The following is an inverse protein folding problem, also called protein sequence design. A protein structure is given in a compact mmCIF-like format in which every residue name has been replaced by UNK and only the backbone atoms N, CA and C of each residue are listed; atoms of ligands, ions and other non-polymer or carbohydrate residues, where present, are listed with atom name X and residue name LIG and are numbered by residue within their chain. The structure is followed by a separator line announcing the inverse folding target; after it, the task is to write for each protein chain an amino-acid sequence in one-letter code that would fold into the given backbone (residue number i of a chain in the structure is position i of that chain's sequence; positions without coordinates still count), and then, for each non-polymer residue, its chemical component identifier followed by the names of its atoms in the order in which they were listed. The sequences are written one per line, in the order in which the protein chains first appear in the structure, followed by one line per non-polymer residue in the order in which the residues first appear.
data_IF_956647251678
#
_entry.id   IF_956647251678
#
_cell.length_a   1.000
_cell.length_b   1.000
_cell.length_c   1.000
_cell.angle_alpha   90.00
_cell.angle_beta   90.00
_cell.angle_gamma   90.00
#
_symmetry.space_group_name_H-M   'P 1'
#
loop_
_entity.id
_entity.type
_entity.pdbx_description
1 polymer ?
#
# COMPACT_ATOMS: atom_id res chain seq x y z
N UNK A 1 -23.50 -5.30 -2.19
CA UNK A 1 -22.14 -5.19 -1.59
C UNK A 1 -22.52 -5.52 -0.13
N UNK A 2 -21.60 -5.91 0.90
CA UNK A 2 -21.61 -6.06 2.06
C UNK A 2 -21.95 -4.52 2.75
N UNK A 3 -23.04 -4.53 3.20
CA UNK A 3 -23.29 -3.52 3.69
C UNK A 3 -23.18 -3.56 5.77
N UNK A 4 -21.91 -2.94 6.18
CA UNK A 4 -21.66 -2.74 7.50
C UNK A 4 -21.68 -1.55 7.81
N UNK A 5 -22.51 -1.81 9.23
CA UNK A 5 -22.72 -0.14 10.02
C UNK A 5 -22.85 -0.79 11.70
N UNK A 6 -23.16 -0.07 12.71
CA UNK A 6 -23.18 0.19 13.94
C UNK A 6 -24.32 -0.75 14.62
N UNK A 7 -25.45 -0.93 13.07
CA UNK A 7 -26.18 -1.98 13.52
C UNK A 7 -26.31 -2.94 13.19
N UNK A 8 -24.84 -3.67 12.62
CA UNK A 8 -24.58 -5.10 11.60
C UNK A 8 -23.24 -5.31 12.86
N UNK A 9 -22.85 -3.95 13.27
CA UNK A 9 -21.45 -4.65 14.30
C UNK A 9 -21.43 -3.49 15.72
N UNK A 10 -21.99 -4.18 16.67
CA UNK A 10 -21.97 -2.58 17.84
C UNK A 10 -20.35 -2.03 18.47
N UNK A 11 -20.55 -0.92 18.87
CA UNK A 11 -19.87 -0.01 19.30
C UNK A 11 -18.86 -0.57 20.71
N UNK A 12 -17.77 -0.23 20.89
CA UNK A 12 -17.06 -0.26 22.43
C UNK A 12 -16.27 -1.60 21.81
N UNK A 13 -15.50 -2.20 23.07
CA UNK A 13 -14.30 -3.43 22.73
C UNK A 13 -14.60 -4.44 23.91
N UNK A 14 -15.93 -3.57 24.95
CA UNK A 14 -16.07 -4.99 25.91
C UNK A 14 -16.36 -6.69 26.02
N UNK A 15 -16.79 -6.78 24.90
CA UNK A 15 -17.81 -8.30 24.04
C UNK A 15 -16.15 -8.81 23.76
N UNK A 16 -14.67 -8.04 23.26
CA UNK A 16 -13.72 -8.50 22.88
C UNK A 16 -13.05 -9.49 23.78
N UNK A 17 -13.48 -8.80 25.48
CA UNK A 17 -12.67 -8.84 26.70
C UNK A 17 -10.89 -8.92 26.73
N UNK A 18 -9.72 -9.40 26.87
CA UNK A 18 -8.51 -9.64 26.90
C UNK A 18 -7.95 -9.64 25.34
N UNK A 19 -8.52 -9.91 24.17
CA UNK A 19 -7.91 -10.25 23.00
C UNK A 19 -7.26 -9.20 22.78
N UNK A 20 -7.62 -7.79 22.49
CA UNK A 20 -6.54 -6.93 22.21
C UNK A 20 -5.28 -6.53 22.71
N UNK A 21 -5.07 -6.99 23.92
CA UNK A 21 -3.48 -7.34 24.52
C UNK A 21 -2.91 -8.05 24.41
N UNK A 22 -3.39 -8.95 23.21
CA UNK A 22 -2.49 -10.68 22.84
C UNK A 22 -2.00 -9.86 21.39
N UNK A 23 -2.26 -8.91 21.01
CA UNK A 23 -1.72 -8.20 19.55
C UNK A 23 -0.02 -7.48 20.37
N UNK A 24 0.38 -7.27 19.38
CA UNK A 24 2.28 -7.00 19.84
C UNK A 24 2.74 -5.46 19.20
N UNK A 25 1.95 -4.84 20.83
CA UNK A 25 1.78 -3.55 20.03
C UNK A 25 4.00 -2.91 20.57
N UNK A 26 3.99 -2.00 20.10
CA UNK A 26 5.21 -1.28 20.55
C UNK A 26 5.00 -0.04 20.99
N UNK A 27 5.15 -0.37 22.70
CA UNK A 27 4.89 0.48 23.63
C UNK A 27 6.22 1.48 24.28
N UNK A 28 7.32 0.36 24.29
CA UNK A 28 8.48 0.79 24.75
C UNK A 28 8.88 2.70 24.55
N UNK A 29 8.60 3.10 23.32
CA UNK A 29 9.02 4.07 23.42
C UNK A 29 7.96 5.56 23.72
N UNK A 30 6.60 5.05 24.02
CA UNK A 30 6.04 5.57 24.72
C UNK A 30 6.16 6.10 26.26
N UNK A 31 6.28 4.71 26.84
CA UNK A 31 7.09 4.23 28.03
C UNK A 31 7.70 5.69 28.44
N UNK A 32 8.63 5.18 27.95
CA UNK A 32 10.37 6.16 27.56
C UNK A 32 10.01 7.90 27.65
N UNK A 33 8.74 8.30 26.66
CA UNK A 33 8.60 9.35 26.85
C UNK A 33 7.94 9.78 28.22
N UNK A 34 6.88 8.70 28.72
CA UNK A 34 6.50 9.11 30.11
C UNK A 34 7.08 9.23 31.26
N UNK A 35 8.39 8.00 31.34
CA UNK A 35 9.32 8.37 32.34
C UNK A 35 10.44 9.75 32.43
N UNK A 36 10.33 10.29 31.03
CA UNK A 36 10.82 11.93 30.98
C UNK A 36 10.08 12.59 31.45
N UNK A 37 8.62 12.69 31.66
CA UNK A 37 7.44 13.76 32.02
C UNK A 37 6.94 13.75 30.86
N UNK A 38 7.11 13.78 29.90
CA UNK A 38 6.39 13.96 28.41
C UNK A 38 4.92 13.33 28.73
N UNK A 39 3.99 14.35 28.21
CA UNK A 39 2.64 13.79 27.91
C UNK A 39 1.80 14.23 26.87
N UNK A 40 0.41 14.08 26.79
CA UNK A 40 -0.30 14.39 25.63
C UNK A 40 -0.65 16.16 25.31
N UNK A 41 0.17 17.25 25.65
CA UNK A 41 0.66 18.06 25.57
C UNK A 41 2.37 18.28 24.43
N UNK A 42 2.73 17.17 25.30
CA UNK A 42 4.21 17.35 23.98
C UNK A 42 4.24 16.99 22.44
N UNK A 43 4.35 17.54 21.45
CA UNK A 43 4.51 16.77 20.12
C UNK A 43 5.02 15.36 19.81
N UNK A 44 5.93 14.97 20.59
CA UNK A 44 6.81 13.14 20.57
C UNK A 44 5.69 12.59 21.20
N UNK A 45 5.42 12.97 22.40
CA UNK A 45 4.27 11.89 22.78
C UNK A 45 3.10 11.37 22.03
N UNK A 46 2.45 12.67 21.32
CA UNK A 46 1.42 12.64 20.53
C UNK A 46 1.51 11.80 20.04
N UNK A 47 2.48 12.11 18.59
CA UNK A 47 3.21 11.07 17.66
C UNK A 47 3.26 9.56 17.88
N UNK A 48 3.83 9.20 18.90
CA UNK A 48 4.27 8.07 19.39
C UNK A 48 2.33 7.13 20.02
N UNK A 49 1.82 8.40 20.62
CA UNK A 49 -0.10 7.54 20.96
C UNK A 49 -0.62 7.87 19.81
N UNK A 50 -0.26 8.31 18.89
CA UNK A 50 -1.27 8.30 17.62
C UNK A 50 -1.09 6.99 16.87
N UNK A 51 0.08 6.86 16.51
CA UNK A 51 0.38 5.05 16.09
C UNK A 51 0.18 4.11 16.56
N UNK A 52 0.17 4.58 18.01
CA UNK A 52 0.01 2.96 19.49
C UNK A 52 -2.02 3.08 18.91
N UNK A 53 -2.55 4.40 18.93
CA UNK A 53 -4.15 4.10 18.68
C UNK A 53 -4.52 3.68 17.12
N UNK A 54 -3.98 4.11 16.51
CA UNK A 54 -4.20 3.49 15.11
C UNK A 54 -4.15 2.15 15.13
N UNK A 55 -2.70 1.73 16.10
CA UNK A 55 -2.48 0.27 15.41
C UNK A 55 -3.86 -0.41 16.43
N UNK A 56 -4.11 -0.29 17.59
CA UNK A 56 -5.10 -0.87 18.48
C UNK A 56 -6.40 -0.69 17.61
N UNK A 57 -6.62 0.58 17.01
CA UNK A 57 -7.97 0.70 16.67
C UNK A 57 -8.21 -0.39 14.97
N UNK A 58 -6.83 -0.45 14.50
CA UNK A 58 -7.04 -1.63 13.67
C UNK A 58 -7.30 -2.92 14.20
N UNK A 59 -6.77 -3.58 15.31
CA UNK A 59 -7.07 -4.34 15.91
C UNK A 59 -8.53 -4.94 16.60
N UNK A 60 -8.96 -3.81 16.80
CA UNK A 60 -9.68 -3.63 17.61
C UNK A 60 -11.43 -3.72 16.15
N UNK A 61 -11.54 -3.17 15.05
CA UNK A 61 -11.86 -3.18 13.94
C UNK A 61 -11.67 -4.68 13.12
N UNK A 62 -10.64 -4.76 13.23
CA UNK A 62 -10.45 -6.07 12.86
C UNK A 62 -11.73 -7.27 13.68
N UNK A 63 -11.10 -7.53 14.64
CA UNK A 63 -11.35 -8.31 16.11
C UNK A 63 -13.31 -8.91 15.85
N UNK A 64 -13.75 -7.50 15.38
CA UNK A 64 -15.08 -6.93 15.23
C UNK A 64 -15.74 -7.66 14.01
N UNK A 65 -14.93 -7.79 13.26
CA UNK A 65 -15.27 -8.06 11.57
C UNK A 65 -14.76 -9.85 11.57
N UNK A 66 -13.85 -10.19 12.60
CA UNK A 66 -13.64 -11.79 12.41
C UNK A 66 -15.26 -12.49 13.26
N UNK A 67 -15.55 -11.51 14.10
CA UNK A 67 -16.94 -12.70 14.91
C UNK A 67 -17.98 -11.84 14.03
N UNK A 68 -18.10 -11.25 13.26
CA UNK A 68 -19.25 -10.91 11.76
C UNK A 68 -19.05 -11.41 10.98
N UNK A 69 -18.01 -11.95 10.42
CA UNK A 69 -17.51 -12.65 9.22
C UNK A 69 -17.78 -14.34 9.74
N UNK A 70 -17.62 -15.03 11.15
CA UNK A 70 -18.36 -16.28 11.27
C UNK A 70 -19.81 -16.37 11.37
N UNK A 71 -20.09 -15.63 11.30
CA UNK A 71 -21.76 -15.31 11.58
C UNK A 71 -22.34 -14.86 10.03
N UNK A 72 -21.78 -14.12 9.27
CA UNK A 72 -22.35 -13.82 7.88
C UNK A 72 -22.71 -14.96 7.10
N UNK A 73 -24.01 -15.06 6.61
CA UNK A 73 -24.32 -16.33 5.94
C UNK A 73 -23.33 -16.01 4.13
N UNK A 74 -23.09 -14.79 3.83
CA UNK A 74 -22.67 -14.47 2.36
C UNK A 74 -21.31 -14.32 2.47
N UNK A 75 -20.53 -14.43 3.85
CA UNK A 75 -19.21 -14.54 3.68
C UNK A 75 -18.37 -15.93 3.90
N UNK A 76 -18.10 -16.55 2.91
CA UNK A 76 -17.05 -17.83 2.98
C UNK A 76 -16.02 -18.36 3.66
N UNK A 77 -15.41 -17.16 3.32
CA UNK A 77 -13.81 -17.16 3.94
C UNK A 77 -13.70 -15.35 4.60
N UNK A 78 -13.07 -15.80 5.62
CA UNK A 78 -11.91 -14.65 6.86
C UNK A 78 -11.01 -14.85 6.66
N UNK A 79 -9.68 -14.09 6.48
CA UNK A 79 -8.48 -14.91 6.61
C UNK A 79 -7.72 -14.32 8.45
N UNK A 80 -7.00 -14.94 8.50
CA UNK A 80 -6.90 -14.77 9.96
C UNK A 80 -5.23 -14.05 9.94
N UNK A 81 -5.27 -12.84 10.82
CA UNK A 81 -4.35 -12.18 11.43
C UNK A 81 -3.72 -12.09 12.68
N UNK A 82 -2.65 -11.61 13.32
CA UNK A 82 -2.25 -11.77 14.32
C UNK A 82 -2.67 -12.68 15.25
N UNK A 83 -2.66 -12.89 16.63
CA UNK A 83 -2.46 -14.21 17.39
C UNK A 83 -3.55 -15.10 17.47
N UNK A 84 -4.25 -14.76 16.42
CA UNK A 84 -5.60 -16.15 15.73
C UNK A 84 -4.34 -16.70 15.18
N UNK A 85 -3.47 -16.77 14.48
CA UNK A 85 -2.65 -17.38 13.46
C UNK A 85 -1.35 -18.44 14.71
N UNK A 86 -1.18 -19.05 13.69
CA UNK A 86 0.71 -19.78 14.07
C UNK A 86 1.61 -19.21 13.45
N UNK A 87 2.44 -18.75 14.34
CA UNK A 87 3.80 -17.77 13.69
C UNK A 87 4.19 -19.13 12.13
N UNK A 88 4.40 -18.09 11.45
CA UNK A 88 5.14 -18.79 9.99
C UNK A 88 5.27 -17.64 9.38
N UNK A 89 7.11 -18.11 8.49
CA UNK A 89 7.66 -17.53 8.06
C UNK A 89 6.64 -16.69 7.04
N UNK A 90 6.65 -15.59 6.40
CA UNK A 90 6.21 -15.26 5.67
C UNK A 90 7.17 -15.60 3.84
N UNK A 91 6.29 -15.76 2.80
CA UNK A 91 6.58 -16.57 1.91
C UNK A 91 7.14 -15.32 0.33
N UNK A 92 7.90 -15.80 -0.51
CA UNK A 92 8.29 -15.44 -1.55
C UNK A 92 6.85 -15.61 -2.72
N UNK A 93 6.91 -13.96 -3.26
CA UNK A 93 5.75 -14.53 -4.40
C UNK A 93 4.38 -15.06 -3.98
N UNK A 94 4.13 -14.64 -2.63
CA UNK A 94 2.51 -15.19 -2.54
C UNK A 94 2.01 -14.62 -1.55
N UNK A 95 0.56 -14.00 -1.32
CA UNK A 95 0.19 -13.87 -0.08
C UNK A 95 0.60 -14.75 1.76
N UNK A 96 0.62 -13.68 2.22
CA UNK A 96 0.94 -14.80 3.66
C UNK A 96 0.69 -13.41 4.92
N UNK A 97 0.72 -14.10 6.31
CA UNK A 97 0.96 -13.13 7.77
C UNK A 97 2.19 -12.70 7.52
N UNK A 98 2.90 -11.83 7.73
CA UNK A 98 3.75 -11.36 8.74
C UNK A 98 4.49 -11.42 9.65
N UNK A 99 5.37 -11.95 9.90
CA UNK A 99 5.77 -11.84 11.44
C UNK A 99 5.15 -11.34 12.75
N UNK A 100 4.91 -9.92 11.77
CA UNK A 100 4.22 -8.51 12.62
C UNK A 100 2.32 -8.59 13.28
N UNK A 101 1.97 -9.79 12.38
CA UNK A 101 0.88 -10.27 12.53
C UNK A 101 -0.15 -10.08 11.09
N UNK A 102 0.35 -9.03 10.08
CA UNK A 102 -0.09 -8.67 9.15
C UNK A 102 -0.65 -9.48 7.86
N UNK A 103 -1.61 -9.06 7.38
CA UNK A 103 -1.43 -9.58 5.32
C UNK A 103 -0.83 -9.16 4.82
N UNK A 104 -0.02 -9.69 4.32
CA UNK A 104 1.31 -9.36 3.41
C UNK A 104 1.30 -9.79 1.66
N UNK A 105 1.41 -9.06 0.71
CA UNK A 105 1.88 -10.06 -0.09
C UNK A 105 3.26 -9.02 -0.99
N UNK A 106 4.62 -10.49 -1.08
CA UNK A 106 5.66 -10.01 -1.21
C UNK A 106 5.88 -10.71 -2.41
N UNK A 107 6.72 -9.65 -3.26
CA UNK A 107 7.47 -9.90 -4.42
C UNK A 107 9.03 -9.59 -4.09
N UNK A 108 9.79 -11.27 -4.07
CA UNK A 108 11.07 -11.56 -3.79
C UNK A 108 10.97 -11.53 -2.30
N UNK A 109 11.63 -10.66 -1.55
CA UNK A 109 12.08 -9.87 -0.24
C UNK A 109 11.29 -8.80 0.33
N UNK A 110 10.38 -8.51 -0.58
CA UNK A 110 10.16 -7.14 -0.30
C UNK A 110 8.28 -6.80 -0.64
N UNK A 111 7.63 -6.06 0.74
CA UNK A 111 6.30 -5.93 0.72
C UNK A 111 5.83 -5.48 -0.63
N UNK A 112 4.75 -5.15 -1.39
CA UNK A 112 4.41 -4.61 -2.19
C UNK A 112 2.62 -4.45 -1.99
N UNK A 113 2.34 -5.04 -1.33
CA UNK A 113 0.99 -4.55 -0.89
C UNK A 113 0.74 -5.87 0.70
N UNK A 114 0.18 -5.01 1.55
CA UNK A 114 -0.35 -5.03 2.61
C UNK A 114 -1.83 -4.66 3.19
N UNK A 115 -2.45 -5.12 3.68
CA UNK A 115 -4.12 -5.64 4.12
C UNK A 115 -4.70 -5.90 5.52
N UNK A 116 -5.65 -5.11 5.68
CA UNK A 116 -5.93 -4.63 7.11
C UNK A 116 -7.21 -6.39 7.80
N UNK A 117 -7.34 -6.60 6.14
CA UNK A 117 -8.08 -7.50 6.74
C UNK A 117 -8.75 -8.08 4.94
N UNK A 118 -9.29 -9.30 5.13
CA UNK A 118 -9.51 -9.98 3.66
C UNK A 118 -10.27 -10.64 3.97
N UNK A 119 -11.71 -10.51 3.03
CA UNK A 119 -12.93 -11.20 2.79
C UNK A 119 -13.07 -11.98 2.05
N UNK A 120 -13.80 -13.32 1.82
CA UNK A 120 -13.96 -13.78 0.84
C UNK A 120 -16.14 -14.37 0.31
N UNK A 121 -16.57 -14.49 -0.53
CA UNK A 121 -17.85 -14.53 -1.21
C UNK A 121 -17.84 -15.36 -1.81
N UNK A 122 -19.19 -15.99 -2.55
CA UNK A 122 -18.55 -16.68 -3.97
C UNK A 122 -17.99 -15.81 -4.79
N UNK A 123 -18.61 -14.70 -5.39
CA UNK A 123 -17.99 -14.42 -6.50
C UNK A 123 -16.93 -13.04 -6.28
N UNK A 124 -17.02 -12.31 -5.01
CA UNK A 124 -16.29 -10.85 -4.46
C UNK A 124 -15.00 -11.52 -3.14
N UNK A 125 -14.06 -10.30 -3.82
CA UNK A 125 -13.07 -10.70 -2.59
C UNK A 125 -13.06 -8.92 -2.13
N UNK A 126 -13.45 -9.11 -0.73
CA UNK A 126 -13.31 -7.41 -0.47
C UNK A 126 -11.96 -7.49 0.73
N UNK A 127 -11.30 -6.38 0.47
CA UNK A 127 -10.01 -6.22 1.11
C UNK A 127 -10.71 -5.04 2.14
N UNK A 128 -10.22 -4.88 3.27
CA UNK A 128 -10.44 -4.15 4.47
C UNK A 128 -9.22 -2.87 4.31
N UNK A 129 -9.63 -1.48 4.46
CA UNK A 129 -8.41 -0.48 4.56
C UNK A 129 -9.34 0.32 5.34
N UNK A 130 -8.52 0.34 7.20
CA UNK A 130 -9.21 1.07 7.84
C UNK A 130 -7.90 2.45 8.24
N UNK A 131 -8.47 3.57 8.35
CA UNK A 131 -7.68 4.42 8.64
C UNK A 131 -8.76 6.06 9.45
N UNK A 132 -7.59 6.75 10.37
CA UNK A 132 -7.32 7.17 11.15
C UNK A 132 -8.00 9.08 10.42
N UNK A 133 -7.36 8.81 9.39
CA UNK A 133 -6.94 10.20 8.59
C UNK A 133 -8.61 11.17 8.58
N UNK A 134 -8.85 12.22 8.34
CA UNK A 134 -10.04 12.81 8.11
C UNK A 134 -10.28 13.20 6.63
N UNK A 135 -8.90 12.98 5.55
CA UNK A 135 -9.64 13.05 4.30
C UNK A 135 -8.88 11.80 3.66
N UNK A 136 -9.96 11.34 2.76
CA UNK A 136 -9.62 10.10 1.85
C UNK A 136 -9.16 10.78 0.49
N UNK A 137 -8.80 11.40 0.04
CA UNK A 137 -7.91 11.48 -1.12
C UNK A 137 -6.52 11.01 -1.69
N UNK A 138 -6.56 11.47 -0.74
CA UNK A 138 -4.95 10.28 -0.82
C UNK A 138 -4.91 8.74 -0.57
N UNK A 139 -6.10 8.50 -0.38
CA UNK A 139 -6.56 6.79 0.07
C UNK A 139 -6.45 6.24 -1.47
N UNK A 140 -7.59 7.30 -2.22
CA UNK A 140 -7.55 6.67 -3.78
C UNK A 140 -6.55 5.62 -4.85
N UNK A 141 -5.22 6.46 -4.59
CA UNK A 141 -4.47 5.59 -4.91
C UNK A 141 -3.46 4.46 -4.08
N UNK A 142 -3.87 4.13 -2.93
CA UNK A 142 -3.71 3.35 -2.32
C UNK A 142 -4.61 2.06 -2.69
N UNK A 143 -6.07 2.72 -2.80
CA UNK A 143 -7.27 1.67 -2.97
C UNK A 143 -6.81 0.72 -4.30
N UNK A 144 -6.41 1.86 -5.51
CA UNK A 144 -6.47 1.25 -6.67
C UNK A 144 -4.96 0.05 -6.48
N UNK A 145 -4.02 0.36 -6.24
CA UNK A 145 -2.99 -0.21 -5.84
C UNK A 145 -3.63 -1.53 -5.84
N UNK A 146 -4.42 -1.56 -4.41
CA UNK A 146 -4.27 -2.43 -3.48
C UNK A 146 -5.92 -3.57 -4.25
N UNK A 147 -6.39 -3.11 -4.62
CA UNK A 147 -7.75 -3.77 -5.36
C UNK A 147 -6.57 -4.28 -7.21
N UNK A 148 -5.74 -3.52 -8.11
CA UNK A 148 -5.32 -4.05 -9.07
C UNK A 148 -4.08 -5.38 -8.58
N UNK A 149 -3.51 -5.23 -7.29
CA UNK A 149 -3.16 -6.33 -6.63
C UNK A 149 -3.79 -7.76 -7.01
N UNK A 150 -5.02 -7.32 -6.22
CA UNK A 150 -5.75 -8.68 -5.97
C UNK A 150 -6.81 -9.13 -7.11
N UNK A 151 -7.19 -7.84 -8.03
CA UNK A 151 -7.63 -8.85 -9.18
C UNK A 151 -6.65 -9.42 -10.21
N UNK A 152 -5.01 -9.29 -10.31
CA UNK A 152 -4.30 -10.37 -10.53
C UNK A 152 -4.38 -11.97 -9.74
N UNK A 153 -4.58 -11.72 -8.59
CA UNK A 153 -4.15 -12.99 -7.71
C UNK A 153 -5.42 -13.45 -7.50
N UNK A 154 -6.13 -12.94 -7.96
CA UNK A 154 -7.38 -13.47 -7.57
C UNK A 154 -8.83 -13.16 -8.90
N UNK A 155 -8.47 -13.99 -10.41
CA UNK A 155 -8.79 -13.41 -10.98
C UNK A 155 -10.13 -14.03 -11.33
N UNK A 156 -10.98 -14.69 -10.54
CA UNK A 156 -12.50 -15.26 -10.73
C UNK A 156 -13.29 -14.41 -10.03
N UNK A 157 -12.74 -13.35 -8.84
CA UNK A 157 -13.38 -12.88 -7.92
C UNK A 157 -13.58 -11.04 -8.18
N UNK A 158 -14.85 -10.83 -8.10
CA UNK A 158 -14.63 -9.44 -8.43
C UNK A 158 -14.50 -8.41 -6.98
N UNK A 159 -13.25 -7.89 -7.26
CA UNK A 159 -12.70 -7.29 -5.85
C UNK A 159 -13.11 -5.92 -5.73
N UNK A 160 -13.20 -5.56 -4.26
CA UNK A 160 -14.08 -4.57 -3.67
C UNK A 160 -13.48 -4.35 -2.01
N UNK A 161 -13.58 -2.87 -2.22
CA UNK A 161 -13.20 -2.81 -1.27
C UNK A 161 -14.10 -1.68 -0.01
N UNK A 162 -13.87 -2.33 1.53
CA UNK A 162 -14.47 -2.19 2.78
C UNK A 162 -13.51 -0.95 3.22
N UNK A 163 -14.15 0.37 3.31
CA UNK A 163 -13.06 0.97 4.31
C UNK A 163 -13.97 1.61 5.75
N UNK A 164 -13.12 1.33 6.42
CA UNK A 164 -13.76 1.79 8.18
C UNK A 164 -13.00 3.38 8.14
N UNK A 165 -14.08 3.87 8.34
CA UNK A 165 -13.39 5.13 8.45
C UNK A 165 -13.90 5.87 9.92
N UNK A 166 -13.29 6.72 10.93
CA UNK A 166 -14.25 7.59 11.87
C UNK A 166 -15.27 8.60 10.96
N UNK A 167 -15.87 8.98 11.91
CA UNK A 167 -17.03 10.46 12.11
C UNK A 167 -15.99 11.50 12.06
N UNK A 168 -16.84 12.14 10.46
CA UNK A 168 -15.84 13.72 10.08
C UNK A 168 -15.03 13.57 9.35
N UNK A 169 -14.65 12.11 8.67
CA UNK A 169 -14.07 11.95 7.28
C UNK A 169 -14.76 12.40 5.89
N UNK A 170 -14.31 13.36 5.32
CA UNK A 170 -14.36 13.70 4.68
C UNK A 170 -14.28 13.36 2.92
N UNK A 171 -14.59 13.74 1.90
CA UNK A 171 -14.79 13.28 0.96
C UNK A 171 -14.89 11.86 0.42
N UNK A 172 -15.63 11.31 1.18
CA UNK A 172 -16.32 9.91 1.15
C UNK A 172 -16.97 9.83 -0.46
N UNK A 173 -17.39 10.80 -0.88
CA UNK A 173 -18.56 11.25 -2.06
C UNK A 173 -17.60 10.79 -3.32
N UNK A 174 -16.73 10.81 -3.46
CA UNK A 174 -15.65 11.09 -4.47
C UNK A 174 -14.96 9.22 -4.34
N UNK A 175 -15.59 8.69 -3.56
CA UNK A 175 -14.71 7.29 -3.61
C UNK A 175 -15.16 6.54 -4.75
N UNK A 176 -14.01 5.52 -5.25
CA UNK A 176 -14.52 4.42 -6.35
C UNK A 176 -15.67 3.03 -6.10
N UNK A 177 -16.35 3.28 -6.95
CA UNK A 177 -17.73 2.64 -7.28
C UNK A 177 -17.75 1.02 -6.74
N UNK A 178 -16.20 0.36 -6.37
CA UNK A 178 -15.96 -0.64 -5.96
C UNK A 178 -15.84 -0.65 -4.43
N UNK A 179 -15.72 1.00 -3.60
CA UNK A 179 -15.93 0.86 -2.28
C UNK A 179 -17.16 1.35 -1.35
N UNK A 180 -16.96 0.61 -0.60
CA UNK A 180 -18.17 0.88 0.51
C UNK A 180 -17.57 1.19 2.01
N UNK A 181 -18.37 2.21 2.76
CA UNK A 181 -17.87 2.79 3.67
C UNK A 181 -18.77 2.07 4.92
N UNK A 182 -17.97 2.31 5.96
CA UNK A 182 -18.50 1.60 7.00
C UNK A 182 -17.91 2.95 8.31
N UNK A 183 -18.78 3.94 8.64
CA UNK A 183 -18.49 5.25 9.54
C UNK A 183 -18.70 4.45 11.10
N UNK A 184 -17.44 4.54 11.79
CA UNK A 184 -17.39 4.58 13.19
C UNK A 184 -17.03 5.66 14.04
N UNK A 185 -17.24 5.49 15.86
CA UNK A 185 -17.26 6.82 16.51
C UNK A 185 -15.60 6.36 16.77
N UNK A 186 -15.29 7.92 17.03
CA UNK A 186 -13.24 8.07 17.43
C UNK A 186 -13.18 6.91 18.37
N UNK A 187 -12.41 5.80 18.32
CA UNK A 187 -12.01 4.99 19.39
C UNK A 187 -10.68 5.41 20.24
N UNK A 188 -10.49 5.45 21.70
CA UNK A 188 -9.66 5.64 22.41
C UNK A 188 -8.56 4.67 22.70
N UNK A 189 -7.57 4.63 23.19
CA UNK A 189 -6.90 3.25 23.25
C UNK A 189 -6.22 3.02 24.83
N UNK A 190 -6.72 4.22 25.16
CA UNK A 190 -5.83 4.85 26.39
C UNK A 190 -6.18 3.24 27.53
N UNK A 191 -6.86 2.77 27.84
CA UNK A 191 -7.13 1.77 28.36
C UNK A 191 -6.33 0.34 28.19
N UNK A 192 -6.33 0.21 26.67
CA UNK A 192 -5.19 -0.97 26.17
C UNK A 192 -3.55 -0.24 26.74
N UNK A 193 -3.64 0.78 26.74
CA UNK A 193 -1.89 1.10 27.01
C UNK A 193 -1.95 1.66 28.57
N UNK A 194 -2.82 1.62 29.39
CA UNK A 194 -2.40 1.61 30.61
C UNK A 194 -2.93 -0.06 31.37
N UNK A 195 -3.04 -0.73 30.40
CA UNK A 195 -3.42 -2.58 30.80
C UNK A 195 -1.79 -3.07 30.34
N UNK A 196 -1.15 -2.89 29.19
CA UNK A 196 0.01 -3.45 29.18
C UNK A 196 1.10 -2.39 30.01
N UNK A 197 0.83 -1.62 30.36
CA UNK A 197 2.11 -0.82 30.90
C UNK A 197 1.73 -1.49 32.86
N UNK A 198 0.98 -1.96 32.83
CA UNK A 198 0.71 -2.17 34.12
C UNK A 198 1.33 -4.06 34.06
N UNK A 199 1.40 -4.52 33.28
CA UNK A 199 1.50 -5.64 32.84
C UNK A 199 0.64 -6.61 33.22
N UNK A 200 -0.33 -6.02 33.60
CA UNK A 200 -1.34 -6.68 34.71
C UNK A 200 -2.03 -8.22 33.83
N UNK A 201 -2.29 -9.14 34.72
CA UNK A 201 -2.45 -10.64 33.97
C UNK A 201 -3.77 -10.81 33.37
N UNK A 202 -3.67 -11.05 32.00
CA UNK A 202 -4.57 -11.57 31.12
C UNK A 202 -5.48 -12.48 31.13
N UNK A 203 -7.05 -12.49 30.58
CA UNK A 203 -7.95 -13.53 30.85
C UNK A 203 -7.71 -14.17 29.09
N UNK A 204 -8.09 -15.88 29.70
CA UNK A 204 -7.40 -16.45 28.00
C UNK A 204 -8.03 -16.15 27.05
N UNK A 205 -7.16 -15.91 25.44
CA UNK A 205 -7.83 -15.58 24.51
C UNK A 205 -9.19 -16.42 24.31
N UNK A 206 -10.15 -15.39 23.67
CA UNK A 206 -11.45 -15.55 23.11
C UNK A 206 -11.26 -15.84 21.86
N UNK A 207 -11.04 -17.41 21.08
CA UNK A 207 -10.94 -17.83 19.68
C UNK A 207 -12.13 -17.81 19.23
N UNK A 208 -12.09 -17.46 17.70
CA UNK A 208 -13.35 -17.44 16.94
C UNK A 208 -13.18 -18.64 16.70
N UNK A 209 -14.11 -20.21 16.68
CA UNK A 209 -14.46 -21.14 16.28
C UNK A 209 -15.12 -21.01 15.03
N UNK A 210 -14.85 -21.26 13.38
CA UNK A 210 -16.03 -21.39 12.57
C UNK A 210 -15.12 -21.79 11.13
N UNK A 211 -15.39 -22.61 10.50
CA UNK A 211 -15.09 -23.44 9.02
C UNK A 211 -15.19 -21.91 8.23
N UNK A 212 -15.55 -20.68 8.46
CA UNK A 212 -15.34 -19.69 7.11
C UNK A 212 -14.03 -18.69 7.83
N UNK A 213 -13.06 -19.41 8.92
CA UNK A 213 -12.07 -18.10 8.97
C UNK A 213 -10.81 -19.47 8.48
N UNK A 214 -10.42 -19.09 7.12
CA UNK A 214 -9.00 -19.72 6.90
C UNK A 214 -8.01 -18.64 7.49
N UNK A 215 -6.42 -19.57 7.34
CA UNK A 215 -4.90 -19.10 7.28
C UNK A 215 -4.69 -18.78 5.81
N UNK A 216 -3.93 -17.58 6.39
CA UNK A 216 -2.77 -17.36 4.62
C UNK A 216 -2.72 -18.40 3.69
N UNK A 217 -1.94 -19.14 4.45
CA UNK A 217 -1.11 -20.09 3.38
C UNK A 217 -2.31 -21.47 3.12
N UNK A 218 -3.34 -21.40 3.34
CA UNK A 218 -4.34 -22.46 2.38
C UNK A 218 -5.11 -21.58 1.47
N UNK A 219 -4.82 -20.35 1.28
CA UNK A 219 -5.20 -18.99 -0.14
C UNK A 219 -4.97 -19.79 -1.20
N UNK A 220 -4.75 -20.31 -2.02
CA UNK A 220 -4.55 -20.34 -3.49
C UNK A 220 -4.50 -18.78 -4.02
N UNK A 221 -3.47 -18.65 -4.66
CA UNK A 221 -2.91 -17.00 -5.55
C UNK A 221 -2.81 -17.68 -6.69
N UNK A 222 -3.15 -16.87 -7.70
CA UNK A 222 -2.56 -17.06 -9.42
C UNK A 222 -1.13 -16.54 -9.39
N UNK A 223 -0.77 -17.00 -9.91
CA UNK A 223 0.85 -16.56 -9.89
C UNK A 223 1.03 -15.23 -10.35
N UNK A 224 1.47 -14.00 -9.94
CA UNK A 224 2.32 -12.92 -10.08
C UNK A 224 3.96 -12.79 -10.55
N UNK A 225 4.39 -12.80 -11.66
CA UNK A 225 5.52 -12.78 -11.45
C UNK A 225 6.02 -10.98 -11.70
N UNK A 226 6.29 -10.88 -10.77
CA UNK A 226 6.19 -9.20 -10.46
C UNK A 226 7.51 -8.51 -11.09
N UNK A 227 8.82 -8.95 -11.48
CA UNK A 227 10.28 -8.55 -12.05
C UNK A 227 9.63 -8.84 -13.94
N UNK A 228 9.56 -10.43 -13.79
CA UNK A 228 9.36 -10.18 -15.32
C UNK A 228 7.68 -9.55 -15.89
N UNK A 229 7.12 -8.88 -15.37
CA UNK A 229 5.88 -8.01 -15.73
C UNK A 229 6.57 -6.95 -15.78
N UNK A 230 7.26 -6.42 -14.90
CA UNK A 230 8.14 -5.23 -15.38
C UNK A 230 8.82 -4.99 -16.41
N UNK A 231 9.42 -5.95 -16.70
CA UNK A 231 10.16 -5.61 -17.88
C UNK A 231 9.53 -6.28 -18.92
N UNK A 232 8.57 -7.26 -18.95
CA UNK A 232 7.34 -7.17 -20.01
C UNK A 232 6.88 -5.80 -20.61
N UNK A 233 6.28 -5.06 -19.48
CA UNK A 233 5.79 -4.05 -19.57
C UNK A 233 6.57 -2.65 -20.15
N UNK A 234 8.19 -2.45 -19.73
CA UNK A 234 9.34 -1.72 -20.11
C UNK A 234 9.44 -1.74 -21.97
N UNK A 235 9.83 -3.07 -22.14
CA UNK A 235 9.95 -3.49 -23.83
C UNK A 235 8.81 -3.21 -24.70
N UNK A 236 7.40 -3.72 -24.00
CA UNK A 236 6.38 -3.22 -24.96
C UNK A 236 5.76 -2.02 -24.80
N UNK A 237 5.74 -1.28 -24.36
CA UNK A 237 5.89 -0.24 -24.11
C UNK A 237 6.74 0.68 -25.14
N UNK A 238 8.10 0.31 -25.40
CA UNK A 238 9.53 1.09 -25.96
C UNK A 238 9.12 0.40 -27.34
N UNK A 239 8.08 -0.98 -27.60
CA UNK A 239 7.95 -1.02 -29.05
C UNK A 239 7.40 -0.45 -30.35
N UNK A 240 7.24 1.00 -29.57
CA UNK A 240 6.68 2.73 -30.63
C UNK A 240 7.44 3.19 -30.11
N UNK A 241 7.53 4.59 -31.41
CA UNK A 241 8.43 5.44 -30.92
C UNK A 241 7.48 6.74 -30.73
N UNK A 242 7.50 7.59 -29.41
CA UNK A 242 8.04 7.28 -28.25
C UNK A 242 7.87 6.03 -27.70
N UNK A 243 6.65 5.78 -27.27
CA UNK A 243 6.50 4.81 -26.59
C UNK A 243 4.77 4.04 -27.15
N UNK A 244 4.35 3.02 -27.23
CA UNK A 244 3.37 1.96 -28.07
C UNK A 244 1.96 2.84 -26.71
N UNK A 245 1.43 3.85 -27.28
CA UNK A 245 -0.21 4.10 -26.43
C UNK A 245 -1.23 3.05 -26.55
N UNK A 246 -1.08 2.26 -27.71
CA UNK A 246 -2.40 1.42 -27.96
C UNK A 246 -2.23 -0.04 -26.39
N UNK A 247 -0.45 -0.13 -26.24
CA UNK A 247 -0.18 -1.03 -25.38
C UNK A 247 -0.66 -0.10 -24.23
N UNK A 248 -0.01 1.04 -24.01
CA UNK A 248 -0.25 1.52 -22.33
C UNK A 248 -2.10 1.66 -21.82
N UNK A 249 -2.92 1.69 -23.14
CA UNK A 249 -4.11 2.34 -22.47
C UNK A 249 -4.87 0.76 -22.58
N UNK A 250 -3.78 -0.38 -22.81
CA UNK A 250 -5.17 -1.71 -22.80
C UNK A 250 -5.15 -1.84 -20.94
N UNK A 251 -6.43 -1.83 -20.86
CA UNK A 251 -7.31 -2.63 -19.12
C UNK A 251 -6.04 -3.72 -18.44
N UNK A 252 -5.33 -4.52 -19.16
CA UNK A 252 -4.34 -5.08 -18.85
C UNK A 252 -3.30 -4.50 -18.23
N UNK A 253 -2.27 -3.33 -19.07
CA UNK A 253 -1.37 -2.89 -18.95
C UNK A 253 -1.51 -1.67 -17.60
N UNK A 254 -2.78 -1.57 -17.40
CA UNK A 254 -3.75 -0.28 -16.57
C UNK A 254 -3.51 -1.07 -15.16
N UNK A 255 -3.97 -2.02 -15.13
CA UNK A 255 -4.27 -3.27 -13.68
C UNK A 255 -2.53 -3.00 -13.50
N UNK A 256 -1.58 -3.33 -13.79
CA UNK A 256 -0.28 -3.31 -13.95
C UNK A 256 0.60 -2.20 -13.80
N UNK A 257 0.09 -0.98 -14.50
CA UNK A 257 0.76 0.06 -13.93
C UNK A 257 0.27 0.95 -12.13
N UNK A 258 -1.13 0.07 -12.32
CA UNK A 258 -1.68 0.80 -11.24
C UNK A 258 -1.02 -0.57 -9.73
N UNK A 259 -0.66 -1.06 -10.10
CA UNK A 259 0.40 -2.27 -9.30
C UNK A 259 1.61 -1.37 -8.46
N UNK A 260 2.12 -1.32 -9.78
CA UNK A 260 3.69 -0.83 -9.49
C UNK A 260 3.88 0.88 -9.10
N UNK A 261 2.27 1.75 -9.49
CA UNK A 261 2.13 3.05 -9.31
C UNK A 261 3.04 4.10 -10.08
N UNK A 262 3.87 3.29 -11.26
CA UNK A 262 4.75 4.03 -12.12
C UNK A 262 4.94 2.97 -12.81
N UNK A 263 5.50 3.50 -14.77
CA UNK A 263 5.76 2.53 -15.66
C UNK A 263 6.69 3.32 -15.74
N UNK A 264 8.50 2.00 -15.84
CA UNK A 264 9.66 2.64 -16.77
C UNK A 264 9.47 2.65 -18.44
N UNK A 265 9.94 3.98 -19.03
CA UNK A 265 9.80 4.05 -20.56
C UNK A 265 10.90 3.96 -20.87
N UNK A 266 12.54 4.41 -20.27
CA UNK A 266 13.58 4.53 -20.76
C UNK A 266 14.40 5.14 -19.80
N UNK A 267 15.81 5.98 -19.90
CA UNK A 267 16.35 6.72 -19.25
C UNK A 267 17.00 7.92 -20.19
N UNK A 268 17.64 9.03 -19.55
CA UNK A 268 18.53 9.98 -20.00
C UNK A 268 19.95 9.39 -19.55
N UNK A 269 20.89 9.93 -20.19
CA UNK A 269 21.94 10.13 -19.35
C UNK A 269 22.01 11.01 -18.54
N UNK A 270 22.88 11.19 -17.74
CA UNK A 270 23.17 12.28 -16.71
C UNK A 270 22.94 13.21 -16.93
N UNK A 271 24.14 13.80 -18.13
CA UNK A 271 24.41 14.96 -18.92
C UNK A 271 23.28 16.02 -19.14
N UNK A 272 22.47 14.94 -20.03
CA UNK A 272 21.33 15.55 -20.34
C UNK A 272 19.94 15.93 -19.55
N UNK A 273 19.91 14.89 -18.62
CA UNK A 273 18.74 15.38 -17.07
C UNK A 273 19.38 16.41 -16.19
N UNK A 274 21.12 17.00 -16.48
CA UNK A 274 21.32 17.89 -15.70
C UNK A 274 20.62 18.94 -16.32
N UNK A 275 20.86 19.47 -17.70
CA UNK A 275 20.20 20.43 -18.39
C UNK A 275 19.14 20.57 -18.19
N UNK A 276 17.49 19.73 -17.97
CA UNK A 276 16.48 19.41 -17.58
C UNK A 276 16.04 20.03 -16.25
N UNK A 277 16.66 19.46 -15.23
CA UNK A 277 16.57 19.51 -13.99
C UNK A 277 17.89 20.03 -13.04
N UNK A 278 18.37 21.33 -13.49
CA UNK A 278 19.27 22.20 -12.59
C UNK A 278 18.98 21.50 -11.23
N UNK A 279 19.88 21.65 -10.95
CA UNK A 279 20.07 20.89 -9.29
C UNK A 279 20.17 20.03 -8.41
N UNK A 280 19.22 18.91 -9.67
CA UNK A 280 18.58 17.31 -9.00
C UNK A 280 19.75 16.79 -8.86
N UNK A 281 21.06 17.02 -9.13
CA UNK A 281 22.63 16.16 -9.18
C UNK A 281 23.18 16.83 -8.56
N UNK A 282 23.80 16.85 -7.41
CA UNK A 282 25.26 17.50 -7.04
C UNK A 282 26.40 16.75 -7.39
N UNK A 283 27.32 17.68 -7.63
CA UNK A 283 28.67 17.23 -7.84
C UNK A 283 29.18 15.74 -7.70
N UNK A 284 28.88 15.38 -6.41
CA UNK A 284 29.48 14.22 -5.91
C UNK A 284 28.84 13.20 -6.00
N UNK A 285 27.50 13.15 -6.61
CA UNK A 285 26.80 12.11 -7.43
C UNK A 285 27.68 11.21 -8.54
N UNK A 286 27.69 9.96 -8.20
CA UNK A 286 28.12 8.77 -9.18
C UNK A 286 27.04 8.16 -9.89
N UNK A 287 25.88 9.34 -10.44
CA UNK A 287 24.77 8.31 -10.79
C UNK A 287 25.14 9.04 -12.84
N UNK A 288 24.69 8.12 -13.87
CA UNK A 288 25.38 7.89 -15.09
C UNK A 288 24.13 8.14 -15.63
N UNK A 289 23.10 7.93 -15.32
CA UNK A 289 21.65 7.99 -16.03
C UNK A 289 20.33 8.36 -14.98
N UNK A 290 19.68 9.36 -15.43
CA UNK A 290 18.24 9.57 -14.99
C UNK A 290 17.12 8.24 -15.37
N UNK A 291 16.53 7.26 -14.38
CA UNK A 291 15.88 6.28 -15.51
C UNK A 291 14.10 7.19 -15.17
N UNK A 292 13.78 6.98 -16.32
CA UNK A 292 12.21 8.00 -16.55
C UNK A 292 11.33 6.62 -16.63
N UNK A 293 10.39 7.48 -16.28
CA UNK A 293 9.11 6.94 -15.34
C UNK A 293 8.26 7.90 -15.83
N UNK A 294 6.60 6.55 -15.92
CA UNK A 294 5.42 7.51 -16.29
C UNK A 294 4.65 7.08 -14.71
N UNK A 295 3.75 8.27 -14.05
CA UNK A 295 3.25 8.41 -12.94
C UNK A 295 1.72 8.69 -13.20
N UNK A 296 1.16 8.01 -12.39
CA UNK A 296 -0.77 8.02 -12.03
C UNK A 296 -0.85 9.17 -10.72
N UNK A 297 -1.03 10.35 -11.15
CA UNK A 297 -1.55 10.60 -9.84
C UNK A 297 -2.61 10.48 -9.61
N UNK A 298 -3.33 10.95 -8.42
CA UNK A 298 -4.86 10.34 -7.37
C UNK A 298 -6.15 10.85 -8.35
N UNK A 299 -6.12 11.96 -8.81
CA UNK A 299 -7.29 11.89 -10.24
C UNK A 299 -7.10 10.92 -11.51
N UNK A 300 -6.21 10.37 -11.70
CA UNK A 300 -5.83 9.41 -12.85
C UNK A 300 -4.91 10.03 -13.96
N UNK A 301 -4.95 11.25 -13.89
CA UNK A 301 -4.17 11.77 -14.67
C UNK A 301 -2.51 10.98 -14.73
N UNK A 302 -1.63 11.77 -15.69
CA UNK A 302 0.03 11.15 -15.60
C UNK A 302 0.86 12.10 -15.65
N UNK A 303 1.69 11.88 -15.64
CA UNK A 303 3.11 12.59 -15.30
C UNK A 303 4.38 12.14 -15.80
N UNK A 304 5.66 12.11 -16.02
CA UNK A 304 6.57 12.16 -15.54
C UNK A 304 7.64 12.25 -15.03
N UNK A 305 8.05 11.43 -14.31
CA UNK A 305 9.12 11.16 -13.21
C UNK A 305 10.55 10.62 -13.36
N UNK A 306 11.49 10.98 -12.59
CA UNK A 306 13.06 10.92 -12.84
C UNK A 306 13.58 10.14 -11.67
N UNK A 307 13.93 8.99 -11.56
CA UNK A 307 14.81 8.39 -10.48
C UNK A 307 15.98 8.49 -10.95
N UNK A 308 17.11 9.17 -10.12
CA UNK A 308 18.40 9.39 -9.76
C UNK A 308 19.05 8.72 -9.20
N UNK A 309 19.73 7.74 -9.20
CA UNK A 309 20.42 6.76 -8.17
C UNK A 309 21.90 7.35 -8.05
N UNK A 310 22.50 8.16 -6.81
CA UNK A 310 23.61 8.07 -6.53
C UNK A 310 24.52 7.53 -6.06
N UNK A 311 24.06 6.31 -5.48
CA UNK A 311 24.60 5.12 -5.33
C UNK A 311 24.18 4.15 -4.12
N UNK A 312 24.39 2.65 -4.33
CA UNK A 312 23.96 1.65 -4.17
C UNK A 312 22.59 1.92 -3.22
N UNK A 313 22.76 2.77 -2.61
CA UNK A 313 21.69 2.98 -1.35
C UNK A 313 20.85 4.74 -1.37
N UNK A 314 21.45 5.40 -2.17
CA UNK A 314 20.61 6.65 -2.28
C UNK A 314 20.28 6.96 -4.01
N UNK A 315 18.67 6.84 -3.80
CA UNK A 315 17.67 7.03 -4.81
C UNK A 315 16.89 8.06 -4.38
N UNK A 316 17.18 8.86 -5.34
CA UNK A 316 15.90 10.26 -5.39
C UNK A 316 14.61 10.04 -6.55
N UNK A 317 14.06 10.51 -6.08
CA UNK A 317 12.89 10.90 -7.48
C UNK A 317 12.65 12.10 -7.77
N UNK A 318 12.52 12.58 -8.65
CA UNK A 318 12.72 13.86 -9.09
C UNK A 318 11.57 14.22 -9.98
N UNK A 319 10.44 15.01 -9.75
CA UNK A 319 9.49 15.46 -10.40
C UNK A 319 9.34 17.25 -11.01
N UNK A 320 9.46 17.50 -12.37
CA UNK A 320 9.48 18.95 -12.86
C UNK A 320 7.69 19.10 -13.26
N UNK A 321 7.23 20.47 -12.39
CA UNK A 321 6.49 20.70 -12.54
C UNK A 321 6.75 22.75 -13.01
N UNK A 322 6.19 22.98 -13.93
CA UNK A 322 6.21 24.21 -13.74
C UNK A 322 7.62 24.99 -14.05
N UNK A 323 8.91 24.27 -14.49
CA UNK A 323 10.02 24.87 -14.31
C UNK A 323 10.77 24.42 -12.47
N UNK A 324 9.94 23.87 -11.85
CA UNK A 324 10.31 24.02 -10.75
C UNK A 324 10.66 22.40 -10.57
N UNK A 325 11.46 22.26 -9.69
CA UNK A 325 11.93 20.50 -9.13
C UNK A 325 11.72 20.12 -7.99
N UNK A 326 11.05 19.53 -7.92
CA UNK A 326 10.94 18.73 -6.40
C UNK A 326 11.62 17.18 -6.68
N UNK A 327 12.05 17.26 -5.56
CA UNK A 327 13.34 15.81 -5.00
C UNK A 327 12.67 15.52 -3.65
N UNK A 328 12.05 14.28 -3.76
CA UNK A 328 12.14 13.23 -2.72
C UNK A 328 13.12 11.77 -2.49
N UNK A 329 13.89 12.02 -1.86
CA UNK A 329 14.33 10.66 -1.30
C UNK A 329 13.67 9.99 -1.16
N UNK A 330 14.33 8.46 -2.04
CA UNK A 330 13.51 6.88 -1.62
C UNK A 330 13.95 6.11 -0.45
N UNK A 331 13.27 5.42 0.24
CA UNK A 331 13.17 4.72 1.28
C UNK A 331 14.89 2.95 0.20
N UNK A 332 16.12 3.78 1.53
CA UNK A 332 17.47 2.94 0.83
C UNK A 332 16.77 1.28 0.84
N UNK A 333 15.64 0.79 1.57
CA UNK A 333 14.86 -0.28 1.30
C UNK A 333 13.85 -0.63 0.79
N UNK A 334 13.30 0.44 0.36
CA UNK A 334 11.72 0.13 -0.75
C UNK A 334 12.01 -0.57 -1.54
N UNK A 335 10.87 -0.84 -2.34
CA UNK A 335 10.47 -2.02 -3.38
C UNK A 335 11.32 -1.08 -4.12
N UNK A 336 11.22 0.50 -4.63
CA UNK A 336 11.82 1.12 -6.10
C UNK A 336 13.14 0.96 -5.96
N UNK A 337 14.10 0.92 -5.07
CA UNK A 337 15.57 0.53 -5.13
C UNK A 337 15.51 -0.72 -6.08
N UNK A 338 14.42 -1.71 -5.65
CA UNK A 338 15.30 -3.08 -5.48
C UNK A 338 14.30 -3.40 -7.39
N UNK A 339 13.27 -2.50 -7.72
CA UNK A 339 12.82 -2.57 -8.91
C UNK A 339 13.77 -1.59 -9.94
N UNK A 340 14.84 -0.86 -9.60
CA UNK A 340 16.06 0.32 -10.21
C UNK A 340 16.70 -0.84 -10.47
N UNK A 341 17.46 -1.69 -9.17
CA UNK A 341 18.67 -2.81 -9.29
C UNK A 341 18.03 -3.80 -10.58
N UNK A 342 17.45 -4.20 -10.60
CA UNK A 342 16.31 -4.98 -11.65
C UNK A 342 17.03 -4.11 -13.02
N UNK A 343 16.28 -2.88 -13.27
CA UNK A 343 16.67 -2.36 -14.19
C UNK A 343 17.63 -2.24 -15.05
N UNK A 344 18.61 -1.82 -14.02
CA UNK A 344 20.08 -2.02 -14.49
C UNK A 344 20.66 -3.27 -15.49
N UNK A 345 19.86 -4.38 -15.02
CA UNK A 345 20.73 -5.12 -15.71
C UNK A 345 19.35 -5.46 -17.17
N UNK A 346 18.48 -4.88 -17.42
CA UNK A 346 17.70 -5.33 -18.60
C UNK A 346 17.87 -3.83 -19.18
N UNK A 347 18.16 -2.78 -19.11
CA UNK A 347 17.84 -1.48 -19.74
C UNK A 347 19.55 -1.27 -20.21
N UNK A 348 19.31 -2.00 -22.00
CA UNK A 348 20.09 -1.22 -22.20
C UNK A 348 20.18 -0.07 -23.55
N UNK A 349 20.90 0.48 -24.21
CA UNK A 349 21.13 1.19 -25.36
C UNK A 349 19.54 1.75 -25.80
N UNK A 350 18.68 0.55 -26.62
CA UNK A 350 17.87 0.43 -26.76
C UNK A 350 16.28 1.34 -25.71
N UNK A 351 16.82 1.75 -24.70
CA UNK A 351 16.49 2.33 -23.89
C UNK A 351 16.82 4.12 -23.94
N UNK A 352 17.63 3.89 -24.57
CA UNK A 352 18.26 5.57 -24.28
C UNK A 352 17.19 6.35 -25.01
N UNK A 353 16.63 7.65 -24.66
CA UNK A 353 15.68 8.50 -24.91
C UNK A 353 16.62 9.65 -25.71
N UNK A 354 16.26 9.89 -26.81
CA UNK A 354 16.78 11.18 -27.75
C UNK A 354 16.35 12.09 -26.62
N UNK A 355 16.74 13.23 -26.97
CA UNK A 355 16.38 14.84 -26.19
C UNK A 355 14.57 15.06 -27.35
N UNK A 356 14.53 14.95 -28.69
CA UNK A 356 13.46 14.26 -29.06
C UNK A 356 12.75 13.60 -28.81
N UNK A 357 12.62 12.78 -28.51
CA UNK A 357 12.22 11.39 -28.36
C UNK A 357 11.37 11.81 -26.68
N UNK A 358 12.23 12.58 -26.15
CA UNK A 358 12.02 12.70 -24.61
C UNK A 358 10.88 13.98 -24.59
N UNK A 359 10.97 14.95 -25.40
CA UNK A 359 10.20 16.35 -25.28
C UNK A 359 9.23 15.79 -25.76
N UNK A 360 9.14 14.79 -26.91
CA UNK A 360 7.38 14.02 -27.24
C UNK A 360 6.63 13.59 -26.15
N UNK A 361 7.56 13.03 -25.39
CA UNK A 361 6.88 12.71 -24.11
C UNK A 361 6.37 13.14 -23.48
N UNK A 362 6.96 14.82 -23.15
CA UNK A 362 6.97 15.59 -21.74
C UNK A 362 5.97 15.79 -22.50
N UNK A 363 5.54 16.36 -23.42
CA UNK A 363 4.17 16.80 -24.64
C UNK A 363 3.06 15.79 -24.62
N UNK A 364 3.43 14.69 -25.09
CA UNK A 364 2.27 13.36 -24.66
C UNK A 364 1.70 12.90 -23.75
N UNK A 365 2.06 12.83 -22.78
CA UNK A 365 1.90 12.68 -21.23
C UNK A 365 0.61 12.89 -20.74
N UNK A 366 0.70 14.53 -20.28
CA UNK A 366 -0.37 14.84 -20.11
C UNK A 366 -1.66 14.66 -20.99
N UNK A 367 -1.87 14.40 -22.05
CA UNK A 367 -2.89 14.63 -22.65
C UNK A 367 -3.43 13.29 -23.13
N UNK A 368 -2.88 12.56 -21.59
CA UNK A 368 -3.38 10.81 -22.09
C UNK A 368 -4.49 11.21 -20.96
N UNK A 369 -5.78 10.47 -21.43
CA UNK A 369 -6.79 10.26 -20.99
C UNK A 369 -7.07 9.01 -20.92
N UNK A 370 -7.71 8.22 -19.90
CA UNK A 370 -8.35 7.19 -19.98
C UNK A 370 -9.67 7.21 -20.35
N UNK A 371 -10.28 6.77 -20.97
CA UNK A 371 -12.30 6.65 -20.86
C UNK A 371 -12.29 5.29 -19.78
#
# INVERSE_FOLDING_TARGET
MLTINETVIPEGDEELGDNLLYYDYNIDHILSLEAKGLTMEDEGYVSAYRSFEGEVYENYIYEKLLRFAANEPKIKSFIIKGPHKHRTRARSDALSVSWKGQIIYRARHKEIGEFDGLLFTDRELYFVEMTLVKSVSNLKKRLRKKRALLEVLFPRYKVKALLVLNEGATGTSELPDYASVWITKPYSARHILDRLSARAPRAPMRRVESAKIAHAEEIKTASFKYYATLTWMLRSLRGKDPIDLEFFRRSSTQRYHDIYTKVYVGYLPIAEFKRLAPGAVNAESKADRAVVAIEKDHSGGYFLTYFVRHSAKKLDNVTLAGGACKIVKKDPFGITLTEMNHLDRVMGDEFLLTPEQHSRLEALIPTIRHK
#
